data_IF_735128470287
#
_entry.id   IF_735128470287
#
_cell.length_a   1.000
_cell.length_b   1.000
_cell.length_c   1.000
_cell.angle_alpha   90.00
_cell.angle_beta   90.00
_cell.angle_gamma   90.00
#
_symmetry.space_group_name_H-M   'P 1'
#
loop_
_entity.id
_entity.type
_entity.pdbx_description
1 polymer ?
#
# COMPACT_ATOMS: atom_id res chain seq x y z
N UNK A 1 0.91 9.58 24.89
CA UNK A 1 0.30 9.71 23.60
C UNK A 1 -1.01 9.68 23.45
N UNK A 2 -1.60 10.09 22.19
CA UNK A 2 -2.61 9.35 21.93
C UNK A 2 -3.00 8.59 20.89
N UNK A 3 -3.87 7.97 20.71
CA UNK A 3 -3.92 6.86 19.82
C UNK A 3 -5.29 6.31 19.27
N UNK A 4 -5.55 6.07 18.24
CA UNK A 4 -6.49 5.75 17.71
C UNK A 4 -6.46 3.93 17.82
N UNK A 5 -7.63 3.26 18.79
CA UNK A 5 -7.87 2.07 18.36
C UNK A 5 -9.24 1.14 18.20
N UNK A 6 -9.57 0.47 17.94
CA UNK A 6 -10.69 -0.43 17.62
C UNK A 6 -11.53 -1.11 19.13
N UNK A 7 -12.65 -0.40 19.26
CA UNK A 7 -13.06 -0.58 20.46
C UNK A 7 -14.13 -1.68 20.62
N UNK A 8 -15.15 -2.04 19.14
CA UNK A 8 -15.74 -2.96 18.54
C UNK A 8 -16.15 -2.75 17.52
N UNK A 9 -16.78 -3.76 16.80
CA UNK A 9 -17.24 -3.91 15.33
C UNK A 9 -17.65 -2.43 15.06
N UNK A 10 -17.16 -2.11 14.05
CA UNK A 10 -17.88 -0.92 13.35
C UNK A 10 -17.29 0.87 14.51
N UNK A 11 -16.22 0.36 15.38
CA UNK A 11 -16.13 1.45 16.31
C UNK A 11 -14.50 1.94 16.72
N UNK A 12 -14.35 2.86 16.59
CA UNK A 12 -12.85 3.59 16.73
C UNK A 12 -13.01 4.36 17.93
N UNK A 13 -11.92 4.51 18.42
CA UNK A 13 -11.80 5.32 19.90
C UNK A 13 -10.55 5.96 20.03
N UNK A 14 -10.31 7.01 20.79
CA UNK A 14 -9.28 6.80 21.09
C UNK A 14 -8.65 6.43 22.68
N UNK A 15 -7.22 6.08 22.90
CA UNK A 15 -6.73 5.90 24.09
C UNK A 15 -5.13 6.62 24.67
N UNK A 16 -5.12 7.17 25.84
CA UNK A 16 -3.88 8.04 26.18
C UNK A 16 -3.05 6.12 26.28
N UNK A 17 -1.88 6.14 25.79
CA UNK A 17 -0.86 5.32 26.12
C UNK A 17 0.71 5.73 26.49
N UNK A 18 2.31 5.48 26.97
CA UNK A 18 3.26 5.81 26.97
C UNK A 18 3.35 6.37 25.75
N UNK A 19 4.30 7.57 25.37
CA UNK A 19 5.09 7.71 24.24
C UNK A 19 6.15 6.78 23.74
N UNK A 20 6.43 6.14 23.08
CA UNK A 20 7.70 4.98 22.59
C UNK A 20 8.58 5.54 22.85
N UNK A 21 9.50 4.30 23.04
CA UNK A 21 10.99 5.23 23.14
C UNK A 21 12.12 4.16 22.35
N UNK A 22 13.20 4.60 22.24
CA UNK A 22 14.32 3.90 21.79
C UNK A 22 14.79 2.59 22.45
N UNK A 23 14.70 1.28 21.64
CA UNK A 23 14.66 0.26 22.43
C UNK A 23 15.98 -0.64 21.73
N UNK A 24 15.94 -0.65 20.51
CA UNK A 24 17.35 -0.82 19.82
C UNK A 24 18.13 0.14 18.75
N UNK A 25 19.21 -0.23 19.31
CA UNK A 25 20.35 0.96 18.68
C UNK A 25 20.19 1.63 17.66
N UNK A 26 19.11 0.99 15.92
CA UNK A 26 19.02 1.39 14.86
C UNK A 26 17.83 1.65 14.83
N UNK A 27 16.86 2.03 15.80
CA UNK A 27 15.35 2.59 16.18
C UNK A 27 15.31 4.07 15.49
N UNK A 28 14.11 4.52 15.19
CA UNK A 28 13.85 6.06 15.63
C UNK A 28 12.71 5.81 16.06
N UNK A 29 12.20 7.37 16.75
CA UNK A 29 10.77 8.04 17.52
C UNK A 29 10.49 9.31 15.93
N UNK A 30 9.39 8.87 15.40
CA UNK A 30 9.03 9.46 14.85
C UNK A 30 8.09 10.09 15.02
N UNK A 31 7.87 11.20 15.11
CA UNK A 31 6.14 12.42 15.40
C UNK A 31 5.76 12.48 13.86
N UNK A 32 3.93 12.03 14.10
CA UNK A 32 3.18 11.89 13.03
C UNK A 32 2.65 13.11 12.60
N UNK A 33 3.24 13.20 10.98
CA UNK A 33 2.79 14.61 10.75
C UNK A 33 1.33 14.04 9.88
N UNK A 34 1.11 12.70 9.08
CA UNK A 34 -0.12 12.35 8.82
C UNK A 34 -0.23 11.31 8.70
N UNK A 35 -1.02 10.49 8.61
CA UNK A 35 -0.87 9.04 8.52
C UNK A 35 -2.72 8.69 7.90
N UNK A 36 -3.08 7.95 7.19
CA UNK A 36 -4.81 7.36 6.60
C UNK A 36 -4.88 6.02 7.26
N UNK A 37 -6.21 5.90 6.18
CA UNK A 37 -7.34 4.68 6.30
C UNK A 37 -6.58 3.60 4.98
N UNK A 38 -5.74 2.65 5.20
CA UNK A 38 -5.97 1.44 4.60
C UNK A 38 -7.34 0.53 4.20
N UNK A 39 -7.64 0.33 2.97
CA UNK A 39 -8.35 -0.89 2.60
C UNK A 39 -8.55 -2.16 4.06
N UNK A 40 -7.50 -2.62 4.55
CA UNK A 40 -6.88 -3.29 4.93
C UNK A 40 -7.46 -3.34 7.00
N UNK A 41 -7.16 -1.96 6.70
CA UNK A 41 -7.73 -1.33 8.34
C UNK A 41 -9.56 -2.17 8.51
N UNK A 42 -9.73 -1.26 7.62
CA UNK A 42 -11.52 -2.08 8.05
C UNK A 42 -11.50 -3.27 8.11
N UNK A 43 -11.17 -4.20 7.35
CA UNK A 43 -11.14 -5.87 7.58
C UNK A 43 -11.00 -5.75 9.59
N UNK A 44 -10.12 -5.05 10.18
CA UNK A 44 -10.35 -5.25 11.75
C UNK A 44 -11.24 -4.29 12.55
N UNK A 45 -11.51 -3.24 11.46
CA UNK A 45 -12.96 -2.22 11.91
C UNK A 45 -14.20 -3.34 11.92
N UNK A 46 -14.54 -4.40 11.05
CA UNK A 46 -15.56 -4.49 10.60
C UNK A 46 -15.58 -5.78 11.84
N UNK A 47 -14.61 -6.66 12.15
CA UNK A 47 -14.10 -7.96 12.92
C UNK A 47 -15.26 -8.49 13.82
N UNK A 48 -15.87 -9.37 14.09
CA UNK A 48 -16.82 -9.22 15.65
C UNK A 48 -15.93 -9.68 16.37
N UNK A 49 -14.94 -10.54 16.16
CA UNK A 49 -13.49 -10.79 17.05
C UNK A 49 -12.81 -9.56 17.86
N UNK A 50 -13.00 -8.26 17.43
CA UNK A 50 -12.13 -7.19 18.29
C UNK A 50 -12.08 -7.14 19.58
N UNK A 51 -10.99 -7.57 20.07
CA UNK A 51 -10.28 -6.97 21.61
C UNK A 51 -10.57 -5.80 21.88
N UNK A 52 -10.90 -5.21 22.41
CA UNK A 52 -11.57 -3.93 22.91
C UNK A 52 -10.09 -3.01 23.60
N UNK A 53 -9.22 -1.90 23.10
CA UNK A 53 -7.71 -1.54 23.12
C UNK A 53 -6.60 -2.17 22.85
N UNK A 54 -7.38 -2.96 21.57
CA UNK A 54 -6.08 -3.39 20.27
C UNK A 54 -5.94 -2.08 19.78
N UNK A 55 -4.02 -2.44 19.96
CA UNK A 55 -3.40 -0.70 19.71
C UNK A 55 -3.20 -0.98 18.12
N UNK A 56 -3.36 -1.83 16.81
CA UNK A 56 -3.12 -1.89 15.80
C UNK A 56 -3.85 -1.64 14.94
N UNK A 57 -3.92 0.22 15.07
CA UNK A 57 -4.51 0.89 13.93
C UNK A 57 -3.46 2.11 13.15
N UNK A 58 -3.75 1.55 12.11
CA UNK A 58 -3.05 2.27 10.74
C UNK A 58 -1.62 1.54 10.43
N UNK A 59 -0.98 1.81 9.49
CA UNK A 59 0.46 1.36 9.11
C UNK A 59 1.15 2.02 7.95
N UNK A 60 0.05 3.32 7.28
CA UNK A 60 0.90 4.56 6.69
C UNK A 60 1.09 5.60 7.11
N UNK A 61 2.63 6.06 7.21
CA UNK A 61 2.78 7.33 7.84
C UNK A 61 3.47 8.48 7.47
N UNK A 62 3.71 9.40 7.62
CA UNK A 62 5.32 10.41 7.01
C UNK A 62 4.61 11.38 8.23
N UNK A 63 6.05 11.43 8.27
CA UNK A 63 6.65 12.13 9.97
C UNK A 63 8.02 12.76 10.03
N UNK A 64 8.07 13.90 11.28
CA UNK A 64 9.62 14.01 11.27
C UNK A 64 9.78 13.35 12.69
N UNK A 65 11.68 12.81 11.98
CA UNK A 65 12.19 12.17 13.15
C UNK A 65 12.98 12.80 14.40
N UNK A 66 12.24 12.57 15.77
CA UNK A 66 12.31 13.15 17.22
C UNK A 66 13.58 13.02 17.99
N UNK A 67 14.07 11.55 17.69
CA UNK A 67 14.94 10.75 18.53
C UNK A 67 15.18 9.44 17.42
N UNK A 68 16.63 9.23 17.81
CA UNK A 68 17.62 8.34 16.90
C UNK A 68 18.32 7.45 18.54
N UNK A 69 18.12 6.08 17.35
CA UNK A 69 19.69 5.37 18.51
C UNK A 69 20.99 5.51 17.79
N UNK A 70 21.66 5.36 18.33
CA UNK A 70 23.04 5.05 18.31
C UNK A 70 23.49 4.62 17.12
N UNK A 71 23.01 3.93 16.84
CA UNK A 71 23.63 2.89 15.26
C UNK A 71 22.40 3.83 14.11
N UNK A 72 22.22 4.87 14.17
CA UNK A 72 20.99 5.59 12.95
C UNK A 72 22.30 6.46 12.82
N UNK A 73 22.47 6.32 11.32
CA UNK A 73 23.19 7.47 10.69
C UNK A 73 23.01 7.71 9.49
N UNK A 74 21.61 7.62 8.76
CA UNK A 74 20.99 8.07 7.82
C UNK A 74 20.20 8.82 7.76
N UNK A 75 19.53 9.11 8.54
CA UNK A 75 18.40 10.14 9.29
C UNK A 75 18.85 10.70 10.76
N UNK A 76 18.44 12.00 10.84
CA UNK A 76 18.50 12.77 11.98
C UNK A 76 17.45 13.63 12.57
N UNK A 77 17.72 13.91 13.74
CA UNK A 77 15.87 14.58 14.74
C UNK A 77 15.98 15.94 13.74
N UNK A 78 14.46 15.97 13.10
CA UNK A 78 14.27 17.37 12.85
C UNK A 78 13.73 17.11 10.51
N UNK A 79 14.45 15.51 10.47
CA UNK A 79 14.24 15.38 9.24
C UNK A 79 13.16 14.55 8.82
N UNK A 80 12.26 15.22 8.08
CA UNK A 80 11.04 14.49 7.32
C UNK A 80 11.16 13.63 6.71
N UNK A 81 10.39 12.12 6.90
CA UNK A 81 10.46 11.40 6.38
C UNK A 81 9.43 10.67 5.80
N UNK A 82 9.38 9.55 5.15
CA UNK A 82 8.32 8.39 4.94
C UNK A 82 8.66 7.49 6.14
N UNK A 83 7.50 6.61 6.84
CA UNK A 83 7.81 5.36 7.59
C UNK A 83 6.95 4.21 6.62
N UNK A 84 7.75 3.59 6.02
CA UNK A 84 6.99 2.35 5.03
C UNK A 84 6.20 1.29 5.89
N UNK A 85 5.17 1.04 5.01
CA UNK A 85 4.29 -0.07 6.24
C UNK A 85 5.00 -1.46 6.60
N UNK A 86 5.51 -1.65 5.38
CA UNK A 86 6.25 -3.20 4.93
C UNK A 86 7.95 -2.66 4.94
N UNK A 87 8.82 -2.79 6.31
CA UNK A 87 10.32 -2.66 5.73
C UNK A 87 11.16 -4.05 6.36
N UNK A 88 12.38 -4.41 6.11
CA UNK A 88 13.21 -5.29 6.69
C UNK A 88 14.41 -4.27 7.42
N UNK A 89 15.27 -5.77 8.38
CA UNK A 89 16.89 -5.29 8.29
C UNK A 89 18.00 -4.82 7.28
N UNK A 90 17.49 -5.06 6.23
CA UNK A 90 18.82 -4.35 5.00
C UNK A 90 19.87 -5.35 5.05
N UNK A 91 19.98 -6.51 6.48
CA UNK A 91 21.17 -7.40 6.45
C UNK A 91 20.72 -8.78 5.81
N UNK A 92 19.80 -9.51 6.12
CA UNK A 92 19.46 -11.09 6.01
C UNK A 92 19.36 -10.84 4.72
N UNK A 93 19.49 -12.42 3.74
CA UNK A 93 19.42 -12.74 2.80
C UNK A 93 18.07 -12.13 2.05
N UNK A 94 16.80 -12.06 2.08
CA UNK A 94 15.87 -12.05 2.39
C UNK A 94 16.21 -10.10 1.45
N UNK A 95 16.43 -9.21 2.47
CA UNK A 95 16.48 -8.16 2.41
C UNK A 95 17.66 -7.82 1.36
N UNK A 96 18.84 -8.54 0.91
CA UNK A 96 19.62 -8.56 0.27
C UNK A 96 19.43 -8.89 -1.33
N UNK A 97 18.34 -9.57 -1.06
CA UNK A 97 17.23 -9.95 -2.75
C UNK A 97 16.53 -8.89 -3.17
N UNK A 98 16.06 -8.14 -2.47
CA UNK A 98 15.14 -7.25 -2.80
C UNK A 98 13.86 -7.31 -1.95
N UNK A 99 13.52 -8.53 -0.99
CA UNK A 99 12.41 -9.06 -0.76
C UNK A 99 12.36 -8.66 0.89
N UNK A 100 12.44 -7.30 1.28
CA UNK A 100 12.02 -6.84 2.51
C UNK A 100 11.09 -7.37 3.22
N UNK A 101 9.98 -7.07 2.39
CA UNK A 101 8.49 -8.07 3.16
C UNK A 101 8.51 -9.02 3.26
N UNK A 102 9.52 -10.20 3.40
CA UNK A 102 10.10 -11.61 4.04
C UNK A 102 11.37 -11.34 4.89
N UNK A 103 11.35 -10.50 5.72
CA UNK A 103 12.77 -10.40 6.66
C UNK A 103 12.78 -11.11 7.30
N UNK A 104 14.03 -12.23 7.36
CA UNK A 104 14.22 -12.91 7.98
C UNK A 104 13.82 -12.87 10.14
N UNK A 105 14.51 -11.29 10.36
CA UNK A 105 14.47 -10.49 11.48
C UNK A 105 13.10 -10.80 11.53
N UNK A 106 12.16 -10.11 10.83
CA UNK A 106 10.77 -9.81 11.03
C UNK A 106 9.91 -10.06 10.54
N UNK A 107 9.95 -11.56 10.39
CA UNK A 107 8.76 -12.92 10.23
C UNK A 107 7.71 -12.77 11.08
N UNK A 108 6.52 -12.64 10.25
CA UNK A 108 5.50 -12.44 10.81
C UNK A 108 5.12 -11.22 11.67
N UNK A 109 6.08 -9.76 11.67
CA UNK A 109 5.84 -8.51 12.43
C UNK A 109 6.51 -7.45 11.70
N UNK A 110 6.52 -7.73 10.35
CA UNK A 110 7.74 -6.74 9.46
C UNK A 110 6.69 -5.58 8.95
N UNK A 111 5.41 -5.06 9.80
CA UNK A 111 4.50 -4.05 9.44
C UNK A 111 4.61 -3.27 10.87
N UNK A 112 4.72 -1.65 9.78
CA UNK A 112 4.28 -0.46 10.53
C UNK A 112 3.03 -0.68 11.56
N UNK A 113 2.80 -0.67 12.55
CA UNK A 113 1.49 -0.85 13.33
C UNK A 113 1.18 0.14 14.56
N UNK A 114 0.26 0.52 14.74
CA UNK A 114 -0.47 1.65 15.46
C UNK A 114 0.38 3.30 15.16
N UNK A 115 0.20 3.24 13.82
CA UNK A 115 0.28 4.40 13.41
C UNK A 115 -0.41 5.68 13.30
N UNK A 116 -1.81 5.29 13.34
CA UNK A 116 -2.61 6.46 13.87
C UNK A 116 -2.91 7.05 15.16
N UNK A 117 -1.90 7.79 15.41
CA UNK A 117 -1.01 8.40 16.68
C UNK A 117 -0.22 9.13 16.77
N UNK A 118 0.03 9.93 17.62
CA UNK A 118 1.07 11.19 17.68
C UNK A 118 2.41 11.05 17.56
N UNK A 119 2.97 9.53 18.03
CA UNK A 119 4.01 9.12 17.83
C UNK A 119 4.21 7.10 17.52
N UNK A 120 4.85 7.40 16.50
CA UNK A 120 5.52 5.59 16.17
C UNK A 120 6.52 5.59 16.77
N UNK A 121 7.27 4.79 17.44
CA UNK A 121 8.51 3.57 17.02
C UNK A 121 8.72 2.93 15.11
N UNK A 122 10.23 3.41 15.07
CA UNK A 122 10.04 2.51 14.05
C UNK A 122 11.70 2.21 13.72
N UNK A 123 11.60 0.80 13.61
CA UNK A 123 12.64 -0.39 13.90
C UNK A 123 13.77 -0.22 12.07
N UNK A 124 14.84 -0.37 12.16
CA UNK A 124 15.71 -0.64 11.10
C UNK A 124 15.82 0.73 10.21
N UNK A 125 15.62 1.74 11.20
CA UNK A 125 15.59 3.40 10.77
C UNK A 125 16.74 3.37 9.50
N UNK A 126 17.83 3.10 9.50
CA UNK A 126 18.88 3.25 8.56
C UNK A 126 18.47 2.26 6.85
N UNK A 127 18.23 1.29 7.43
CA UNK A 127 17.48 0.91 5.87
C UNK A 127 16.33 1.52 5.33
N UNK A 128 14.83 1.48 6.42
CA UNK A 128 14.15 2.13 5.95
C UNK A 128 13.17 3.19 6.13
N UNK A 129 13.63 4.14 5.88
CA UNK A 129 13.43 4.92 6.55
C UNK A 129 13.60 6.21 5.76
N UNK A 130 13.09 6.45 4.46
CA UNK A 130 13.21 7.31 3.55
C UNK A 130 12.53 9.41 3.75
N UNK A 131 14.28 9.38 3.17
CA UNK A 131 13.94 11.06 3.70
C UNK A 131 13.17 11.71 2.70
N UNK A 132 12.69 12.62 2.98
CA UNK A 132 11.69 13.86 1.93
C UNK A 132 12.82 14.98 2.22
N UNK A 133 13.10 15.71 1.00
CA UNK A 133 13.37 16.79 1.11
C UNK A 133 12.44 18.50 1.91
N UNK A 134 13.19 19.16 2.54
CA UNK A 134 12.34 19.97 3.18
C UNK A 134 12.07 19.56 4.47
N UNK A 135 11.15 20.52 4.67
CA UNK A 135 10.20 20.44 5.91
C UNK A 135 8.31 20.13 5.45
N UNK A 136 7.35 19.38 6.42
CA UNK A 136 6.01 19.61 6.08
C UNK A 136 5.38 20.63 5.53
N UNK A 137 6.33 22.06 5.99
CA UNK A 137 5.84 23.39 5.78
C UNK A 137 6.30 23.32 4.04
N UNK A 138 7.09 23.07 3.41
CA UNK A 138 6.91 23.27 2.02
C UNK A 138 6.09 22.80 1.24
N UNK A 139 5.44 21.97 1.78
CA UNK A 139 4.80 21.09 1.00
C UNK A 139 3.03 21.66 0.67
N UNK A 140 2.30 21.51 0.02
CA UNK A 140 0.47 21.80 -0.09
C UNK A 140 0.33 20.59 0.83
N UNK A 141 -1.10 20.73 1.40
CA UNK A 141 -2.09 19.67 1.64
C UNK A 141 -2.19 18.74 0.75
N UNK A 142 -2.43 19.10 -0.61
CA UNK A 142 -2.52 18.05 -1.52
C UNK A 142 -1.31 17.20 -1.89
N UNK A 143 0.07 17.84 -2.09
CA UNK A 143 1.63 16.86 -2.03
C UNK A 143 1.57 16.46 -0.68
N UNK A 144 1.13 16.74 0.33
CA UNK A 144 1.49 15.95 1.91
C UNK A 144 0.68 14.53 1.71
N UNK A 145 -0.66 14.57 1.30
CA UNK A 145 -1.29 13.63 1.12
C UNK A 145 -0.47 12.81 0.01
N UNK A 146 -0.31 13.11 -1.21
CA UNK A 146 0.59 12.43 -2.37
C UNK A 146 1.61 11.76 -1.72
N UNK A 147 2.41 12.57 -0.99
CA UNK A 147 3.70 11.87 -0.49
C UNK A 147 3.42 10.64 0.80
N UNK A 148 2.00 10.64 1.23
CA UNK A 148 1.87 9.52 2.13
C UNK A 148 1.45 8.70 1.50
N UNK A 149 0.90 8.43 -0.07
CA UNK A 149 0.59 7.03 -0.79
C UNK A 149 2.46 6.81 -0.43
N UNK A 150 2.75 7.03 -1.07
CA UNK A 150 4.07 6.68 -0.69
C UNK A 150 4.41 5.34 0.81
N UNK A 151 3.96 5.52 1.68
CA UNK A 151 4.15 4.85 2.75
C UNK A 151 3.85 3.60 2.45
N UNK A 152 2.55 3.16 1.44
CA UNK A 152 1.86 1.90 1.09
C UNK A 152 1.08 1.87 -0.37
N UNK A 153 0.40 2.59 -0.83
CA UNK A 153 -0.40 2.50 -1.65
C UNK A 153 -0.13 2.43 -3.08
N UNK A 154 1.09 3.40 -3.34
CA UNK A 154 1.75 3.76 -4.15
C UNK A 154 2.57 2.55 -4.35
N UNK A 155 3.84 2.31 -3.59
CA UNK A 155 4.67 1.11 -4.07
C UNK A 155 4.15 -0.32 -3.52
N UNK A 156 2.71 -0.27 -3.16
CA UNK A 156 1.77 -1.54 -3.44
C UNK A 156 1.61 -1.71 -5.12
N UNK A 157 0.93 -0.41 -5.48
CA UNK A 157 0.01 -0.94 -7.05
C UNK A 157 1.32 -0.80 -8.23
N UNK A 158 2.87 -0.18 -7.52
CA UNK A 158 4.41 -0.36 -8.60
C UNK A 158 4.48 -1.68 -8.42
N UNK A 159 4.61 -2.32 -7.15
CA UNK A 159 4.79 -3.67 -6.88
C UNK A 159 3.84 -4.91 -7.77
N UNK A 160 2.34 -4.54 -7.70
CA UNK A 160 1.80 -5.31 -9.02
C UNK A 160 1.86 -5.39 -10.21
N UNK A 161 2.73 -4.23 -10.96
CA UNK A 161 2.97 -3.67 -11.76
C UNK A 161 4.58 -4.55 -12.17
N UNK A 162 5.21 -4.63 -10.91
CA UNK A 162 6.46 -5.08 -11.38
C UNK A 162 6.61 -6.50 -11.61
N UNK A 163 5.72 -7.04 -10.68
CA UNK A 163 5.91 -8.39 -10.37
C UNK A 163 5.02 -9.16 -11.40
N UNK A 164 3.78 -8.62 -12.12
CA UNK A 164 3.37 -8.49 -13.48
C UNK A 164 4.18 -8.62 -14.66
N UNK A 165 5.43 -8.16 -14.36
CA UNK A 165 6.32 -7.99 -15.16
C UNK A 165 6.07 -7.05 -16.44
N UNK A 166 5.33 -6.12 -16.26
CA UNK A 166 4.71 -4.83 -16.99
C UNK A 166 5.81 -4.30 -17.94
N UNK A 167 5.51 -4.36 -19.52
CA UNK A 167 6.44 -3.64 -20.29
C UNK A 167 5.89 -2.69 -21.25
N UNK A 168 7.25 -1.95 -21.52
CA UNK A 168 6.47 -1.41 -22.62
C UNK A 168 5.36 -1.34 -23.81
N UNK A 169 4.50 -1.06 -24.35
CA UNK A 169 3.84 -1.60 -25.09
C UNK A 169 2.75 -2.51 -24.30
N UNK A 170 2.49 -2.96 -23.30
CA UNK A 170 1.45 -4.30 -22.73
C UNK A 170 0.15 -3.57 -22.73
N UNK A 171 -0.83 -4.69 -22.93
CA UNK A 171 -2.10 -4.16 -22.25
C UNK A 171 -2.30 -4.76 -21.52
N UNK A 172 -2.46 -3.64 -20.35
CA UNK A 172 -2.50 -3.63 -19.07
C UNK A 172 -4.19 -3.47 -18.31
N UNK A 173 -4.47 -4.93 -17.58
CA UNK A 173 -6.04 -4.80 -16.37
C UNK A 173 -5.86 -4.46 -15.73
N UNK A 174 -6.02 -3.36 -15.03
CA UNK A 174 -6.16 -3.57 -12.95
C UNK A 174 -7.94 -3.53 -13.03
N UNK A 175 -8.10 -4.61 -11.90
CA UNK A 175 -8.93 -5.35 -11.17
C UNK A 175 -9.19 -4.29 -9.73
N UNK A 176 -10.40 -3.74 -9.74
CA UNK A 176 -10.21 -3.08 -8.25
C UNK A 176 -9.56 -1.34 -8.68
N UNK A 177 -10.86 -0.18 -8.01
CA UNK A 177 -10.78 0.70 -8.02
C UNK A 177 -10.57 1.81 -6.74
N UNK A 178 -9.61 0.83 -5.58
CA UNK A 178 -9.30 1.44 -4.41
C UNK A 178 -7.92 2.51 -4.74
N UNK A 179 -7.19 2.87 -3.56
CA UNK A 179 -5.91 3.39 -3.19
C UNK A 179 -5.34 3.02 -4.17
N UNK A 180 -4.99 1.80 -3.84
CA UNK A 180 -4.16 0.84 -4.87
C UNK A 180 -4.30 0.63 -6.52
N UNK A 181 -5.67 -0.10 -6.47
CA UNK A 181 -5.73 0.09 -8.03
C UNK A 181 -5.36 1.28 -8.62
N UNK A 182 -5.84 2.26 -8.04
CA UNK A 182 -5.61 4.31 -8.73
C UNK A 182 -3.68 3.97 -8.49
N UNK A 183 -3.77 3.27 -7.76
CA UNK A 183 -1.79 3.79 -7.72
C UNK A 183 -1.08 2.58 -8.92
N UNK A 184 -1.97 1.21 -9.22
CA UNK A 184 -1.81 0.41 -10.16
C UNK A 184 -1.73 1.20 -11.22
N UNK A 185 -2.44 1.78 -11.62
CA UNK A 185 -2.45 2.42 -13.20
C UNK A 185 -1.33 3.19 -13.70
N UNK A 186 -1.23 4.27 -12.24
CA UNK A 186 -0.07 4.84 -12.52
C UNK A 186 0.88 4.28 -12.66
N UNK A 187 1.45 3.49 -12.09
CA UNK A 187 2.20 2.29 -12.41
C UNK A 187 2.56 2.14 -13.64
N UNK A 188 1.47 1.18 -14.47
CA UNK A 188 1.18 0.36 -15.52
C UNK A 188 1.88 1.76 -16.45
N UNK A 189 1.24 2.71 -16.28
CA UNK A 189 1.58 4.27 -16.91
C UNK A 189 3.15 3.95 -16.94
N UNK A 190 3.48 4.55 -15.88
CA UNK A 190 4.76 4.46 -15.92
C UNK A 190 5.51 3.68 -16.39
N UNK A 191 5.75 2.09 -16.32
CA UNK A 191 6.49 0.84 -17.04
C UNK A 191 6.15 1.27 -18.37
N UNK A 192 5.00 1.94 -18.92
CA UNK A 192 5.14 1.94 -20.42
C UNK A 192 4.00 1.11 -21.35
N UNK A 193 2.93 1.26 -20.04
CA UNK A 193 1.47 0.07 -20.98
C UNK A 193 0.88 0.81 -22.00
N UNK A 194 0.46 0.12 -23.38
CA UNK A 194 0.05 1.20 -24.35
C UNK A 194 -1.56 1.31 -24.02
N UNK A 195 -1.59 0.38 -23.32
CA UNK A 195 -3.48 0.23 -23.26
C UNK A 195 -3.74 -0.05 -21.29
N UNK A 196 -4.24 0.57 -20.66
CA UNK A 196 -4.92 0.08 -18.94
C UNK A 196 -6.14 0.59 -19.11
N UNK A 197 -6.79 -0.52 -19.01
CA UNK A 197 -8.37 -1.02 -18.55
C UNK A 197 -8.40 -0.70 -17.57
N UNK A 198 -9.63 -0.18 -16.50
CA UNK A 198 -10.05 -0.04 -14.82
C UNK A 198 -10.88 -1.14 -14.89
N UNK A 199 -10.84 -2.26 -14.38
CA UNK A 199 -12.14 -2.29 -13.88
C UNK A 199 -13.13 -1.93 -12.95
N UNK A 200 -14.30 -1.02 -12.64
CA UNK A 200 -14.64 -0.10 -11.55
C UNK A 200 -15.60 0.11 -11.61
N UNK A 201 -16.33 0.03 -10.53
CA UNK A 201 -18.11 0.52 -10.69
C UNK A 201 -18.50 1.97 -10.15
N UNK A 202 -17.55 2.46 -9.83
CA UNK A 202 -17.70 3.96 -9.39
C UNK A 202 -17.10 5.05 -10.27
N UNK A 203 -18.41 5.85 -10.59
CA UNK A 203 -18.09 6.74 -11.29
C UNK A 203 -17.25 8.02 -11.39
N UNK A 204 -16.91 8.53 -9.93
CA UNK A 204 -15.78 9.16 -9.77
C UNK A 204 -14.10 8.36 -9.92
N UNK A 205 -14.31 7.39 -9.35
CA UNK A 205 -12.84 6.36 -9.16
C UNK A 205 -12.65 6.21 -10.68
N UNK A 206 -13.81 5.68 -11.84
CA UNK A 206 -13.43 5.51 -13.02
C UNK A 206 -12.94 7.03 -13.27
N UNK A 207 -13.34 7.89 -13.44
CA UNK A 207 -12.62 9.15 -13.73
C UNK A 207 -11.14 9.93 -13.23
N UNK A 208 -11.12 9.39 -11.69
CA UNK A 208 -10.14 9.71 -11.49
C UNK A 208 -9.03 8.77 -12.14
N UNK A 209 -9.44 7.65 -12.71
CA UNK A 209 -8.59 6.02 -13.25
C UNK A 209 -8.02 6.95 -14.49
N UNK A 210 -8.71 7.29 -15.49
CA UNK A 210 -8.83 8.30 -16.49
C UNK A 210 -7.50 9.29 -16.80
N UNK A 211 -7.72 10.34 -15.29
CA UNK A 211 -6.83 11.00 -15.26
C UNK A 211 -5.49 11.22 -15.11
N UNK A 212 -5.41 9.51 -14.45
CA UNK A 212 -4.33 9.36 -14.01
C UNK A 212 -3.35 8.14 -14.95
N UNK A 213 -4.10 7.91 -15.79
CA UNK A 213 -3.48 6.95 -17.19
C UNK A 213 -4.40 5.99 -17.78
N UNK A 214 -5.73 5.56 -17.36
CA UNK A 214 -6.17 4.46 -17.70
C UNK A 214 -6.55 5.14 -19.11
N UNK A 215 -7.34 4.09 -20.25
CA UNK A 215 -7.29 4.38 -21.65
C UNK A 215 -8.80 3.81 -21.50
N UNK A 216 -9.50 3.30 -20.43
CA UNK A 216 -10.80 2.78 -20.84
C UNK A 216 -11.30 2.22 -19.70
N UNK A 217 -12.62 2.01 -19.02
CA UNK A 217 -13.07 1.70 -17.68
C UNK A 217 -13.91 0.66 -18.27
N UNK A 218 -14.33 -0.40 -16.86
CA UNK A 218 -15.39 -1.47 -17.18
C UNK A 218 -16.28 -1.69 -16.35
N UNK A 219 -17.10 -1.33 -16.15
CA UNK A 219 -18.21 -1.16 -15.02
C UNK A 219 -18.45 -2.83 -14.60
N UNK A 220 -18.55 -3.23 -15.63
CA UNK A 220 -19.50 -4.63 -15.54
C UNK A 220 -18.22 -5.59 -14.38
N UNK A 221 -18.94 -7.07 -14.17
CA UNK A 221 -17.91 -7.65 -13.37
C UNK A 221 -18.91 -9.42 -14.31
N UNK A 222 -17.77 -9.78 -13.75
CA UNK A 222 -17.46 -11.42 -13.82
C UNK A 222 -17.54 -11.54 -15.30
N UNK A 223 -18.10 -12.34 -15.75
CA UNK A 223 -18.01 -12.82 -17.46
C UNK A 223 -18.35 -11.70 -18.22
N UNK A 224 -19.66 -10.90 -18.11
CA UNK A 224 -19.85 -9.88 -19.10
C UNK A 224 -18.45 -8.78 -19.49
N UNK A 225 -17.76 -8.55 -17.85
CA UNK A 225 -16.68 -7.51 -17.86
C UNK A 225 -15.61 -8.01 -18.45
N UNK A 226 -15.55 -9.32 -18.37
CA UNK A 226 -14.29 -10.26 -19.35
C UNK A 226 -14.49 -10.14 -20.24
N UNK A 227 -15.23 -10.04 -21.16
CA UNK A 227 -15.96 -9.59 -22.22
C UNK A 227 -15.30 -8.44 -22.81
N UNK A 228 -15.95 -7.75 -22.39
CA UNK A 228 -16.01 -5.88 -22.44
C UNK A 228 -14.31 -5.56 -22.46
N UNK A 229 -13.77 -6.38 -21.32
CA UNK A 229 -12.55 -5.97 -21.74
C UNK A 229 -11.70 -6.84 -23.06
N UNK A 230 -11.95 -7.56 -23.06
CA UNK A 230 -11.57 -8.37 -24.27
C UNK A 230 -11.92 -8.04 -25.83
N UNK A 231 -12.79 -7.66 -25.33
CA UNK A 231 -13.38 -6.38 -26.80
C UNK A 231 -12.68 -5.32 -26.92
N UNK A 232 -12.65 -4.24 -25.98
CA UNK A 232 -11.82 -3.37 -25.90
C UNK A 232 -10.06 -3.50 -26.02
N UNK A 233 -9.52 -4.51 -25.79
CA UNK A 233 -8.56 -4.57 -25.96
C UNK A 233 -7.74 -5.49 -27.38
N UNK A 234 -9.21 -6.05 -28.20
CA UNK A 234 -9.16 -6.69 -29.38
C UNK A 234 -8.13 -8.15 -28.37
N UNK A 235 -8.51 -8.47 -27.59
CA UNK A 235 -8.06 -9.91 -27.32
C UNK A 235 -7.99 -10.02 -25.74
N UNK A 236 -7.05 -10.95 -25.50
CA UNK A 236 -6.39 -10.44 -23.79
C UNK A 236 -5.19 -9.82 -23.71
N UNK A 237 -5.25 -9.32 -22.12
CA UNK A 237 -4.24 -8.57 -21.70
C UNK A 237 -3.03 -9.41 -21.62
N UNK A 238 -2.04 -8.69 -21.65
CA UNK A 238 -0.23 -8.84 -21.25
C UNK A 238 -0.10 -9.01 -20.08
N UNK A 239 -1.12 -8.56 -19.39
CA UNK A 239 -1.20 -8.49 -17.78
C UNK A 239 -2.05 -7.85 -17.12
N UNK A 240 -2.24 -8.42 -16.19
CA UNK A 240 -3.41 -8.13 -15.14
C UNK A 240 -2.89 -8.10 -13.40
N UNK A 241 -3.44 -6.67 -13.08
CA UNK A 241 -3.24 -6.45 -11.62
C UNK A 241 -4.48 -6.24 -10.91
N UNK A 242 -4.03 -7.21 -9.85
CA UNK A 242 -5.47 -7.66 -8.48
C UNK A 242 -5.23 -6.84 -7.97
N UNK A 243 -5.91 -6.27 -7.27
CA UNK A 243 -5.93 -5.14 -6.21
C UNK A 243 -7.29 -5.11 -5.41
N UNK A 244 -7.59 -6.30 -5.12
CA UNK A 244 -8.93 -6.21 -3.74
C UNK A 244 -8.86 -7.67 -2.92
N UNK A 245 -8.13 -8.37 -3.28
CA UNK A 245 -8.17 -9.19 -2.23
C UNK A 245 -9.48 -10.23 -2.30
N UNK A 246 -10.48 -10.48 -3.31
CA UNK A 246 -11.50 -11.61 -3.37
C UNK A 246 -11.25 -12.58 -4.43
N UNK A 247 -11.87 -13.87 -4.29
CA UNK A 247 -11.92 -14.92 -5.34
C UNK A 247 -12.70 -13.97 -6.67
N UNK A 248 -13.60 -13.91 -6.41
CA UNK A 248 -14.10 -13.04 -7.76
C UNK A 248 -13.59 -12.33 -8.56
N UNK A 249 -12.46 -11.34 -7.94
CA UNK A 249 -11.60 -10.53 -8.49
C UNK A 249 -10.25 -11.35 -9.04
N UNK A 250 -9.74 -12.36 -8.48
CA UNK A 250 -8.79 -12.95 -9.05
C UNK A 250 -9.31 -13.57 -10.32
N UNK A 251 -10.74 -14.01 -10.26
CA UNK A 251 -11.01 -14.95 -11.46
C UNK A 251 -11.17 -13.96 -12.62
N UNK A 252 -11.19 -12.86 -12.36
CA UNK A 252 -11.50 -11.19 -13.34
C UNK A 252 -10.62 -11.87 -13.93
N UNK A 253 -9.55 -11.25 -13.05
CA UNK A 253 -7.69 -11.14 -13.39
C UNK A 253 -7.41 -12.47 -14.22
N UNK A 254 -7.93 -13.31 -13.70
CA UNK A 254 -7.70 -14.58 -14.75
C UNK A 254 -8.15 -14.68 -16.40
N UNK A 255 -9.34 -14.44 -15.95
CA UNK A 255 -10.00 -14.45 -17.50
C UNK A 255 -9.75 -13.35 -18.47
N UNK A 256 -9.12 -12.45 -18.01
CA UNK A 256 -9.05 -11.20 -18.63
C UNK A 256 -7.86 -11.21 -19.65
N UNK A 257 -6.86 -12.53 -18.99
CA UNK A 257 -5.58 -12.68 -20.04
C UNK A 257 -5.70 -13.02 -20.85
N UNK A 258 -4.23 -13.30 -21.57
CA UNK A 258 -4.07 -14.07 -22.52
C UNK A 258 -3.41 -15.03 -22.24
N UNK A 259 -3.70 -16.10 -23.00
CA UNK A 259 -2.39 -17.34 -22.70
C UNK A 259 -1.40 -17.38 -22.85
N UNK A 260 -0.23 -17.45 -21.68
CA UNK A 260 1.08 -17.08 -21.08
C UNK A 260 0.85 -15.42 -20.67
N UNK A 261 -0.03 -14.88 -20.26
CA UNK A 261 -0.37 -13.72 -19.49
C UNK A 261 0.25 -13.62 -18.00
N UNK A 262 0.21 -12.34 -17.65
CA UNK A 262 0.84 -12.29 -16.43
C UNK A 262 0.03 -11.77 -15.39
N UNK A 263 -0.20 -12.37 -14.01
CA UNK A 263 -0.62 -11.32 -12.88
C UNK A 263 0.10 -10.91 -11.93
N UNK A 264 0.02 -9.97 -11.11
CA UNK A 264 0.31 -9.24 -10.50
C UNK A 264 -0.84 -9.24 -9.20
N UNK A 265 -0.84 -9.65 -8.06
CA UNK A 265 -1.50 -10.11 -6.89
C UNK A 265 -1.20 -9.26 -5.88
N UNK A 266 -1.73 -8.13 -5.42
CA UNK A 266 -1.53 -8.01 -4.32
C UNK A 266 -2.65 -7.16 -3.27
N UNK A 267 -3.62 -7.67 -3.74
CA UNK A 267 -5.17 -7.80 -3.13
C UNK A 267 -4.83 -8.97 -1.79
N UNK A 268 -5.16 -8.53 -0.70
CA UNK A 268 -4.91 -9.35 0.80
C UNK A 268 -6.57 -9.96 0.38
N UNK A 269 -5.92 -11.27 0.43
CA UNK A 269 -6.69 -12.40 0.60
C UNK A 269 -7.92 -12.29 1.41
N UNK A 270 -9.03 -12.27 1.42
CA UNK A 270 -9.77 -12.39 2.40
C UNK A 270 -11.32 -13.83 2.59
N UNK A 271 -10.75 -14.86 1.79
CA UNK A 271 -11.51 -15.93 1.64
C UNK A 271 -10.44 -17.06 2.58
N UNK A 272 -11.50 -17.67 3.37
CA UNK A 272 -10.68 -18.97 4.16
C UNK A 272 -10.15 -19.69 2.92
N UNK A 273 -8.92 -20.07 3.28
CA UNK A 273 -8.47 -21.12 2.98
C UNK A 273 -9.00 -22.34 2.98
N UNK A 274 -9.44 -22.32 1.44
CA UNK A 274 -9.59 -24.10 1.29
C UNK A 274 -8.59 -24.79 1.09
#
# INVERSE_FOLDING_TARGET
MKLAVYTKEGQVGLTEIDRPQIIEADDAIIRIVRTCVCGSDLWRYRSPDIEAGHQNSGHEAIGIVEEIGDAVTTVKPGDFVIAPFTHGCGQCDACRAGFDGTCDSHIGNNWSNGVQAEYMRFEFANWALIKIPGQPSDYTEGMLKSLLTLADVMPTGYHAARVADVKPGDKVVVIGDGAVGQCAVIAAKMRGASQIVLMSRHEDRQKMALESGATAVVAERGEEGITKVREILGGGADAALECVGTEAAVDQALGVLHNGGRLGFVGVPHYNNR
#
